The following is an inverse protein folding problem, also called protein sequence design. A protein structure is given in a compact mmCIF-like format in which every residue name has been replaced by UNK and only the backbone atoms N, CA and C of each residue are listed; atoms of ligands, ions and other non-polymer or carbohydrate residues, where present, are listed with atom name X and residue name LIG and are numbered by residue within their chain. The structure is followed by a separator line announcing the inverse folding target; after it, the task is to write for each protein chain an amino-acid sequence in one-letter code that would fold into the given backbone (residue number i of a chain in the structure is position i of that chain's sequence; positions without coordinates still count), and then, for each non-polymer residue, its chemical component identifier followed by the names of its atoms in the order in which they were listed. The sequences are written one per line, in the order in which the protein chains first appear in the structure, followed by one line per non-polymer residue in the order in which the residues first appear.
data_IF_879397133631
#
_entry.id   IF_879397133631
#
_cell.length_a   1.000
_cell.length_b   1.000
_cell.length_c   1.000
_cell.angle_alpha   90.00
_cell.angle_beta   90.00
_cell.angle_gamma   90.00
#
_symmetry.space_group_name_H-M   'P 1'
#
loop_
_entity.id
_entity.type
_entity.pdbx_description
1 polymer ?
#
# COMPACT_ATOMS: atom_id res chain seq x y z
N UNK A 1 -10.22 13.20 -11.76
CA UNK A 1 -8.62 12.87 -11.72
C UNK A 1 -8.22 11.77 -10.35
N UNK A 2 -8.47 11.05 -10.15
CA UNK A 2 -8.01 10.17 -8.93
C UNK A 2 -6.99 10.34 -8.28
N UNK A 3 -6.84 10.59 -7.02
CA UNK A 3 -5.72 10.86 -6.63
C UNK A 3 -4.81 9.07 -6.25
N UNK A 4 -5.52 8.42 -6.08
CA UNK A 4 -4.68 7.04 -5.55
C UNK A 4 -5.46 6.06 -7.11
N UNK A 5 -4.92 5.34 -7.46
CA UNK A 5 -5.74 4.02 -8.73
C UNK A 5 -5.07 3.13 -8.14
N UNK A 6 -5.92 1.88 -8.18
CA UNK A 6 -5.54 0.70 -8.13
C UNK A 6 -6.25 -0.27 -8.82
N UNK A 7 -5.61 -0.86 -9.98
CA UNK A 7 -6.14 -1.72 -11.06
C UNK A 7 -5.41 -2.46 -11.38
N UNK A 8 -6.19 -3.96 -11.33
CA UNK A 8 -6.27 -5.09 -11.61
C UNK A 8 -5.62 -6.11 -10.36
N UNK A 9 -4.98 -4.94 -8.66
CA UNK A 9 -4.01 -5.71 -7.92
C UNK A 9 -4.44 -6.92 -7.74
N UNK A 10 -3.28 -7.76 -7.24
CA UNK A 10 -3.13 -9.05 -7.03
C UNK A 10 -1.70 -8.83 -6.38
N UNK A 11 -1.57 -10.07 -5.43
CA UNK A 11 -0.78 -10.28 -4.30
C UNK A 11 -0.42 -11.75 -4.02
N UNK A 12 0.88 -12.12 -4.20
CA UNK A 12 0.76 -13.64 -3.16
C UNK A 12 1.76 -13.76 -2.64
N UNK A 13 2.20 -14.59 -1.86
CA UNK A 13 2.80 -15.00 -0.45
C UNK A 13 3.71 -16.10 -0.91
N UNK A 14 4.81 -16.33 -1.49
CA UNK A 14 5.21 -17.67 -1.99
C UNK A 14 4.06 -18.22 -2.82
N UNK A 15 3.02 -19.84 -2.77
CA UNK A 15 2.13 -19.87 -3.91
C UNK A 15 1.00 -19.69 -3.15
N UNK A 16 0.20 -19.10 -2.36
CA UNK A 16 -0.51 -18.13 -1.46
C UNK A 16 -1.14 -16.96 -2.16
N UNK A 17 -1.97 -17.07 -2.86
CA UNK A 17 -2.89 -15.92 -3.26
C UNK A 17 -3.47 -15.31 -2.30
N UNK A 18 -3.18 -14.08 -1.80
CA UNK A 18 -3.76 -13.26 -1.06
C UNK A 18 -4.89 -12.01 -1.49
N UNK A 19 -4.42 -11.26 -2.47
CA UNK A 19 -5.11 -10.01 -3.38
C UNK A 19 -5.20 -11.03 -4.49
N UNK A 20 -6.86 -11.01 -4.79
CA UNK A 20 -7.18 -11.36 -6.52
C UNK A 20 -7.82 -10.24 -7.06
N UNK A 21 -6.86 -9.29 -7.63
CA UNK A 21 -7.78 -8.61 -8.81
C UNK A 21 -8.77 -7.51 -8.25
N UNK A 22 -7.60 -6.80 -7.18
CA UNK A 22 -8.15 -5.28 -6.31
C UNK A 22 -8.62 -4.31 -7.20
N UNK A 23 -9.56 -3.19 -7.38
CA UNK A 23 -10.05 -2.51 -8.14
C UNK A 23 -10.10 -1.13 -7.45
N UNK A 24 -9.78 -0.26 -7.37
CA UNK A 24 -9.91 1.16 -5.83
C UNK A 24 -9.44 2.60 -6.84
N UNK A 25 -10.48 3.54 -6.68
CA UNK A 25 -9.54 4.78 -6.80
C UNK A 25 -10.68 5.53 -5.60
N UNK A 26 -9.63 6.80 -5.13
CA UNK A 26 -9.71 7.69 -4.34
C UNK A 26 -9.53 8.79 -5.13
N UNK A 27 -10.55 10.07 -4.85
CA UNK A 27 -10.22 11.23 -5.56
C UNK A 27 -9.74 12.43 -4.40
N UNK A 28 -8.95 13.17 -4.41
CA UNK A 28 -8.71 14.15 -3.92
C UNK A 28 -9.41 14.75 -2.88
N UNK A 29 -9.00 14.68 -1.69
CA UNK A 29 -9.74 15.15 -0.37
C UNK A 29 -10.84 14.19 -0.39
N UNK A 30 -11.20 12.99 -0.51
CA UNK A 30 -11.68 11.88 -0.22
C UNK A 30 -11.12 11.33 0.73
N UNK A 31 -12.27 10.83 1.82
CA UNK A 31 -11.82 9.90 2.88
C UNK A 31 -12.46 8.39 2.40
N UNK A 32 -12.33 7.58 2.59
CA UNK A 32 -12.65 6.30 1.91
C UNK A 32 -11.92 4.95 2.85
N UNK A 33 -13.44 4.55 3.75
CA UNK A 33 -13.00 3.35 4.48
C UNK A 33 -13.47 2.16 3.99
N UNK A 34 -11.89 1.18 4.17
CA UNK A 34 -11.45 0.04 3.53
C UNK A 34 -11.72 -1.12 4.59
N UNK A 35 -13.12 -1.81 4.51
CA UNK A 35 -14.16 -2.71 5.48
C UNK A 35 -13.53 -4.16 5.29
N UNK A 36 -14.06 -5.29 6.27
CA UNK A 36 -14.12 -6.48 6.20
C UNK A 36 -13.43 -7.43 7.47
N UNK A 37 -13.66 -8.30 7.23
CA UNK A 37 -13.06 -9.63 8.09
C UNK A 37 -11.74 -9.55 7.84
N UNK A 38 -11.26 -10.36 9.01
CA UNK A 38 -9.66 -10.28 9.76
C UNK A 38 -8.98 -11.40 8.54
N UNK A 39 -8.30 -11.11 8.20
CA UNK A 39 -7.18 -11.77 7.19
C UNK A 39 -7.92 -11.41 5.76
N UNK A 40 -9.11 -10.32 5.11
CA UNK A 40 -9.22 -9.81 3.87
C UNK A 40 -8.68 -9.62 2.94
N UNK A 41 -7.24 -8.94 3.44
CA UNK A 41 -6.35 -8.37 3.23
C UNK A 41 -6.06 -7.22 2.77
N UNK A 42 -7.11 -6.60 3.61
CA UNK A 42 -6.72 -4.52 3.89
C UNK A 42 -5.49 -4.58 4.16
N UNK A 43 -4.91 -5.22 5.53
CA UNK A 43 -3.53 -4.40 5.04
C UNK A 43 -2.63 -4.64 4.18
N UNK A 44 -2.72 -5.83 3.90
CA UNK A 44 -1.96 -6.30 2.48
C UNK A 44 -2.31 -5.13 1.50
N UNK A 45 -3.38 -5.10 0.68
CA UNK A 45 -3.67 -3.67 0.04
C UNK A 45 -2.94 -2.24 0.42
N UNK A 46 -2.98 -2.26 1.62
CA UNK A 46 -2.59 -0.12 1.97
C UNK A 46 -1.06 -0.79 2.30
N UNK A 47 -0.23 -1.80 2.65
CA UNK A 47 0.90 -2.10 2.81
C UNK A 47 1.39 -2.14 1.42
N UNK A 48 1.08 -2.80 -0.10
CA UNK A 48 1.21 -2.50 -1.10
C UNK A 48 1.16 -1.36 -1.42
N UNK A 49 0.57 -0.09 -1.10
CA UNK A 49 0.48 1.14 -1.64
C UNK A 49 1.74 1.77 -1.22
N UNK A 50 1.79 1.76 0.13
CA UNK A 50 3.54 1.85 0.67
C UNK A 50 4.34 1.02 0.22
N UNK A 51 4.66 0.35 -0.63
CA UNK A 51 5.50 -0.93 -1.05
C UNK A 51 6.46 -1.12 0.25
N UNK A 52 5.45 -1.18 1.18
CA UNK A 52 5.61 -2.26 2.55
C UNK A 52 5.84 -3.99 2.56
N UNK A 53 5.58 -4.10 1.43
CA UNK A 53 5.26 -5.78 1.22
C UNK A 53 6.22 -6.35 2.37
N UNK A 54 6.07 -7.71 2.67
CA UNK A 54 7.19 -8.54 3.62
C UNK A 54 7.56 -9.11 2.55
N UNK A 55 8.87 -9.78 3.06
CA UNK A 55 10.00 -10.04 1.62
C UNK A 55 9.54 -11.05 0.97
N UNK A 56 8.87 -12.24 1.02
CA UNK A 56 8.35 -13.23 0.22
C UNK A 56 6.78 -12.68 -0.60
N UNK A 57 6.12 -11.64 -0.25
CA UNK A 57 5.08 -11.49 -1.02
C UNK A 57 5.66 -10.53 -2.53
N UNK A 58 4.88 -10.93 -3.52
CA UNK A 58 4.78 -10.35 -4.47
C UNK A 58 4.01 -9.97 -5.13
N UNK A 59 3.42 -8.40 -5.74
CA UNK A 59 2.42 -7.49 -5.91
C UNK A 59 2.34 -7.67 -7.59
N UNK A 60 1.08 -7.84 -8.54
CA UNK A 60 1.08 -7.52 -9.85
C UNK A 60 -0.50 -6.32 -9.72
N UNK A 61 -0.52 -6.04 -10.91
CA UNK A 61 -1.18 -5.14 -11.26
C UNK A 61 -0.71 -3.38 -11.47
N UNK A 62 -1.21 -2.56 -11.23
CA UNK A 62 -1.05 -1.41 -11.16
C UNK A 62 -1.53 -0.35 -10.40
N UNK A 63 -0.54 0.02 -9.44
CA UNK A 63 -0.77 1.08 -8.34
C UNK A 63 -0.32 2.64 -8.61
N UNK A 64 -1.38 3.48 -8.77
CA UNK A 64 -0.77 4.69 -9.05
C UNK A 64 -1.43 5.69 -8.16
N UNK A 65 -0.42 6.63 -7.57
CA UNK A 65 -0.40 8.18 -7.31
C UNK A 65 -0.08 9.37 -7.69
N UNK A 66 -1.13 9.94 -7.64
CA UNK A 66 -1.04 11.17 -8.47
C UNK A 66 -0.36 10.98 -9.85
N UNK A 67 -0.50 9.98 -10.77
CA UNK A 67 0.22 9.48 -11.80
C UNK A 67 1.33 8.72 -12.06
N UNK A 68 1.97 8.34 -10.96
CA UNK A 68 3.21 8.03 -10.97
C UNK A 68 3.02 6.15 -10.33
N UNK A 69 3.01 5.23 -11.33
CA UNK A 69 3.42 3.92 -10.74
C UNK A 69 4.55 3.57 -10.16
N UNK A 70 3.39 3.33 -9.13
CA UNK A 70 4.43 3.50 -7.63
C UNK A 70 5.46 1.70 -7.45
N UNK A 71 4.27 0.84 -8.14
CA UNK A 71 5.24 -0.26 -8.22
C UNK A 71 5.82 -0.71 -8.85
N UNK A 72 6.39 0.19 -10.25
CA UNK A 72 7.32 0.45 -10.94
C UNK A 72 8.07 1.43 -10.43
N UNK A 73 8.00 2.09 -9.58
CA UNK A 73 9.11 3.54 -8.92
C UNK A 73 10.56 2.95 -8.42
N UNK A 74 11.17 3.70 -8.89
CA UNK A 74 12.39 3.29 -8.12
C UNK A 74 12.98 3.61 -6.64
N UNK A 75 13.48 3.20 -6.09
CA UNK A 75 13.50 3.32 -4.12
C UNK A 75 13.78 5.02 -4.11
N UNK A 76 13.92 5.70 -4.53
CA UNK A 76 14.80 6.88 -4.72
C UNK A 76 13.12 7.92 -4.47
N UNK A 77 12.63 7.63 -6.16
CA UNK A 77 10.85 8.17 -6.15
C UNK A 77 10.07 7.61 -4.55
N UNK A 78 10.43 6.36 -4.26
CA UNK A 78 9.77 5.82 -2.88
C UNK A 78 9.90 6.54 -2.00
N UNK A 79 11.06 6.62 -1.74
CA UNK A 79 11.41 7.43 -0.48
C UNK A 79 11.43 8.85 -0.84
N UNK A 80 11.29 10.06 -1.80
CA UNK A 80 10.39 11.33 -1.84
C UNK A 80 8.68 11.24 -1.54
N UNK A 81 8.42 9.63 -2.21
CA UNK A 81 6.83 10.10 -1.44
C UNK A 81 6.82 9.64 -0.44
N UNK A 82 6.87 9.06 0.47
CA UNK A 82 7.26 8.69 1.78
C UNK A 82 7.24 9.62 2.86
N UNK A 83 6.62 10.29 3.38
CA UNK A 83 6.75 11.08 3.92
C UNK A 83 6.42 12.78 3.50
N UNK A 84 6.67 13.01 2.88
CA UNK A 84 6.18 14.49 1.94
C UNK A 84 4.94 14.12 1.56
N UNK A 85 4.64 12.97 0.55
CA UNK A 85 2.84 13.11 -0.02
C UNK A 85 2.27 12.24 0.31
N UNK A 86 3.04 10.93 0.86
CA UNK A 86 2.21 9.43 1.07
C UNK A 86 2.95 9.30 2.83
N UNK A 87 2.11 9.28 3.99
CA UNK A 87 1.86 8.78 5.38
C UNK A 87 1.03 7.56 5.36
N UNK A 88 1.87 6.91 6.58
CA UNK A 88 1.14 5.86 7.34
C UNK A 88 1.17 5.70 8.57
N UNK A 89 0.13 5.25 9.31
CA UNK A 89 -0.38 4.92 10.77
C UNK A 89 -0.44 3.88 10.69
N UNK A 90 0.30 2.79 11.57
CA UNK A 90 0.60 1.00 11.31
C UNK A 90 -1.39 0.75 12.69
N UNK A 91 -1.81 -0.40 12.48
CA UNK A 91 -2.13 -0.59 13.94
C UNK A 91 -1.94 -0.90 15.04
N UNK A 92 -0.89 -1.25 14.82
CA UNK A 92 -0.16 -1.12 16.23
C UNK A 92 1.52 -0.50 16.77
N UNK A 93 0.91 0.93 16.40
CA UNK A 93 1.81 2.23 16.02
C UNK A 93 2.50 2.45 17.72
N UNK A 94 2.83 1.46 18.66
CA UNK A 94 3.09 2.29 19.65
C UNK A 94 4.76 0.77 19.57
N UNK A 95 4.49 0.06 18.77
CA UNK A 95 5.65 -1.24 18.41
C UNK A 95 6.53 -0.81 17.73
N UNK A 96 6.59 0.36 16.70
CA UNK A 96 7.43 0.85 15.93
C UNK A 96 8.62 1.97 16.74
N UNK A 97 7.92 2.46 17.95
CA UNK A 97 8.48 3.48 18.48
C UNK A 97 9.46 2.85 19.43
N UNK A 98 10.68 3.27 18.91
CA UNK A 98 12.26 2.37 20.22
C UNK A 98 12.47 3.85 20.20
N UNK A 99 12.08 3.72 21.90
CA UNK A 99 12.36 5.26 22.56
C UNK A 99 13.80 5.86 23.07
N UNK A 100 14.80 4.31 22.88
CA UNK A 100 16.44 4.17 22.90
C UNK A 100 16.82 4.82 21.30
N UNK A 101 15.93 4.69 20.48
CA UNK A 101 16.53 5.23 19.08
C UNK A 101 15.88 6.25 18.68
N UNK A 102 17.10 7.44 19.25
CA UNK A 102 16.89 9.15 18.56
C UNK A 102 17.68 8.91 17.12
#
# INVERSE_FOLDING_TARGET
MSLLEIENLSLAIGDTPILKGVELAVAPGEVMGLVGESGSGKSMTALTVMRLLPFAARAGGRVAFDGLDILAASEDQMCALRGDDIGMVFQEPMTALNPVKT
#
